data_IF_739261424878
#
_entry.id   IF_739261424878
#
_cell.length_a   1.000
_cell.length_b   1.000
_cell.length_c   1.000
_cell.angle_alpha   90.00
_cell.angle_beta   90.00
_cell.angle_gamma   90.00
#
_symmetry.space_group_name_H-M   'P 1'
#
loop_
_entity.id
_entity.type
_entity.pdbx_description
1 polymer ?
#
# COMPACT_ATOMS: atom_id res chain seq x y z
N UNK A 1 18.72 9.97 -35.85
CA UNK A 1 19.32 12.03 -35.24
C UNK A 1 17.66 12.00 -34.68
N UNK A 2 16.63 12.02 -35.13
CA UNK A 2 15.33 12.43 -34.05
C UNK A 2 14.72 11.50 -32.86
N UNK A 3 15.48 10.40 -32.38
CA UNK A 3 15.62 9.66 -31.31
C UNK A 3 16.42 10.47 -30.36
N UNK A 4 17.47 10.52 -30.58
CA UNK A 4 18.54 11.25 -29.67
C UNK A 4 17.73 12.52 -29.37
N UNK A 5 17.41 13.33 -30.04
CA UNK A 5 16.90 14.88 -30.35
C UNK A 5 15.87 14.41 -29.02
N UNK A 6 15.15 13.87 -29.22
CA UNK A 6 13.99 13.26 -28.37
C UNK A 6 14.39 13.58 -26.94
N UNK A 7 15.35 12.47 -26.75
CA UNK A 7 15.77 12.11 -25.72
C UNK A 7 16.54 13.29 -24.87
N UNK A 8 16.96 14.03 -25.51
CA UNK A 8 18.08 15.18 -25.07
C UNK A 8 17.24 16.08 -24.77
N UNK A 9 15.70 16.63 -25.59
CA UNK A 9 14.27 17.28 -24.88
C UNK A 9 13.75 16.99 -23.69
N UNK A 10 13.95 15.59 -23.82
CA UNK A 10 13.29 14.90 -22.36
C UNK A 10 14.23 15.13 -20.95
N UNK A 11 15.34 14.76 -21.35
CA UNK A 11 15.94 14.73 -20.02
C UNK A 11 16.39 16.57 -19.57
N UNK A 12 16.49 17.32 -20.64
CA UNK A 12 17.10 18.65 -20.03
C UNK A 12 15.53 19.39 -20.25
N UNK A 13 14.51 19.67 -20.67
CA UNK A 13 13.51 20.31 -20.55
C UNK A 13 12.11 19.49 -19.54
N UNK A 14 11.98 18.24 -19.49
CA UNK A 14 11.21 17.20 -18.46
C UNK A 14 11.22 17.41 -17.25
N UNK A 15 12.75 17.68 -16.61
CA UNK A 15 12.12 18.40 -15.18
C UNK A 15 11.63 19.72 -14.95
N UNK A 16 11.21 20.66 -15.80
CA UNK A 16 11.04 21.80 -15.99
C UNK A 16 9.58 21.93 -15.86
N UNK A 17 8.80 20.68 -16.70
CA UNK A 17 7.73 20.34 -17.19
C UNK A 17 6.70 19.84 -16.05
N UNK A 18 7.71 18.66 -15.56
CA UNK A 18 7.45 18.07 -14.40
C UNK A 18 8.10 18.41 -12.57
N UNK A 19 7.61 18.62 -12.36
CA UNK A 19 8.13 19.52 -11.07
C UNK A 19 7.49 18.84 -9.72
N UNK A 20 8.18 17.58 -9.62
CA UNK A 20 7.73 16.19 -8.94
C UNK A 20 9.47 16.30 -8.22
N UNK A 21 9.94 16.39 -7.09
CA UNK A 21 11.02 15.89 -6.72
C UNK A 21 11.43 14.89 -6.72
N UNK A 22 12.27 14.29 -7.14
CA UNK A 22 12.39 12.34 -7.84
C UNK A 22 13.02 12.02 -5.66
N UNK A 23 13.52 12.69 -4.78
CA UNK A 23 13.75 12.48 -3.82
C UNK A 23 12.40 12.12 -2.51
N UNK A 24 11.24 12.89 -3.17
CA UNK A 24 10.75 12.54 -1.75
C UNK A 24 9.72 11.24 -2.19
N UNK A 25 9.53 10.52 -1.13
CA UNK A 25 8.76 9.32 -0.45
C UNK A 25 7.62 9.33 -0.81
N UNK A 26 6.79 9.16 -0.77
CA UNK A 26 4.70 8.88 -0.44
C UNK A 26 5.15 7.23 -0.11
N UNK A 27 5.11 7.43 0.85
CA UNK A 27 5.16 5.89 1.89
C UNK A 27 3.64 5.02 1.57
N UNK A 28 2.46 5.84 0.89
CA UNK A 28 1.32 5.36 0.75
C UNK A 28 0.83 4.93 -0.62
N UNK A 29 1.69 5.72 -1.25
CA UNK A 29 1.71 5.50 -2.98
C UNK A 29 2.98 4.18 -3.29
N UNK A 30 3.47 3.35 -2.55
CA UNK A 30 4.43 2.31 -2.50
C UNK A 30 4.11 1.31 -4.02
N UNK A 31 4.96 1.22 -5.13
CA UNK A 31 5.06 0.62 -5.93
C UNK A 31 3.68 0.52 -6.97
N UNK A 32 3.08 1.47 -6.99
CA UNK A 32 1.94 1.92 -7.60
C UNK A 32 2.21 1.34 -8.78
N UNK A 33 1.55 0.97 -10.21
CA UNK A 33 2.05 1.00 -11.38
C UNK A 33 1.53 2.07 -11.83
N UNK A 34 1.81 2.07 -12.94
CA UNK A 34 1.27 3.48 -14.10
C UNK A 34 -0.35 3.02 -14.20
N UNK A 35 -1.19 4.71 -14.03
CA UNK A 35 -2.19 4.46 -14.30
C UNK A 35 -3.24 3.48 -13.16
N UNK A 36 -2.68 3.43 -11.88
CA UNK A 36 -3.38 3.02 -11.11
C UNK A 36 -4.06 3.94 -10.01
N UNK A 37 -5.22 3.77 -9.75
CA UNK A 37 -6.15 4.27 -8.95
C UNK A 37 -5.47 5.35 -7.63
N UNK A 38 -5.72 6.59 -7.34
CA UNK A 38 -4.77 7.00 -6.70
C UNK A 38 -5.81 7.76 -5.47
N UNK A 39 -7.34 7.14 -5.84
CA UNK A 39 -8.41 7.91 -4.92
C UNK A 39 -7.96 7.59 -3.15
N UNK A 40 -8.44 8.08 -2.66
CA UNK A 40 -8.09 8.03 -1.27
C UNK A 40 -9.72 8.44 -0.54
N UNK A 41 -9.65 7.74 0.31
CA UNK A 41 -11.14 8.10 1.24
C UNK A 41 -10.83 9.05 2.95
N UNK A 42 -11.03 9.89 3.06
CA UNK A 42 -11.36 10.29 4.14
C UNK A 42 -11.69 9.73 5.39
N UNK A 43 -10.88 9.33 6.18
CA UNK A 43 -11.53 9.01 7.49
C UNK A 43 -11.22 9.26 8.91
N UNK A 44 -12.07 9.29 9.85
CA UNK A 44 -11.94 9.15 11.26
C UNK A 44 -10.62 9.36 11.96
N UNK A 45 -9.75 9.69 12.31
CA UNK A 45 -8.78 9.10 13.23
C UNK A 45 -8.93 7.81 13.74
N UNK A 46 -7.86 7.12 14.01
CA UNK A 46 -8.10 5.63 14.54
C UNK A 46 -8.20 5.28 16.02
N UNK A 47 -9.12 5.01 15.94
CA UNK A 47 -9.95 5.05 17.54
C UNK A 47 -9.63 3.48 17.95
N UNK A 48 -9.39 3.23 19.01
CA UNK A 48 -8.97 2.00 19.59
C UNK A 48 -10.13 1.05 19.76
N UNK A 49 -10.11 0.05 19.04
CA UNK A 49 -11.37 -1.00 18.92
C UNK A 49 -11.60 -1.89 20.82
N UNK A 50 -12.49 -1.39 21.33
CA UNK A 50 -13.04 -2.35 22.37
C UNK A 50 -14.52 -3.32 22.25
N UNK A 51 -14.29 -4.56 21.59
CA UNK A 51 -14.87 -6.08 21.17
C UNK A 51 -15.92 -6.01 22.12
N UNK A 52 -15.70 -5.47 23.39
CA UNK A 52 -16.83 -6.23 24.56
C UNK A 52 -17.67 -5.50 24.74
N UNK A 53 -18.11 -4.17 24.54
CA UNK A 53 -19.27 -3.56 23.90
C UNK A 53 -20.38 -3.83 23.20
N UNK A 54 -19.35 -4.71 21.96
CA UNK A 54 -20.11 -4.96 20.66
C UNK A 54 -20.52 -6.32 20.78
N UNK A 55 -21.06 -6.62 22.12
CA UNK A 55 -21.79 -8.04 22.34
C UNK A 55 -23.14 -8.41 21.37
N UNK A 56 -23.47 -8.10 20.23
CA UNK A 56 -24.13 -8.56 19.56
C UNK A 56 -24.46 -9.74 18.76
N UNK A 57 -24.87 -10.62 19.21
CA UNK A 57 -25.21 -11.38 18.70
C UNK A 57 -24.80 -11.94 16.96
N UNK A 58 -24.09 -12.83 16.99
CA UNK A 58 -24.18 -13.33 15.19
C UNK A 58 -24.92 -14.86 15.90
N UNK A 59 -26.45 -14.52 15.84
CA UNK A 59 -27.02 -15.91 15.87
C UNK A 59 -27.04 -16.53 14.76
N UNK A 60 -26.85 -17.84 14.71
CA UNK A 60 -27.06 -18.58 13.52
C UNK A 60 -26.39 -19.15 12.15
N UNK A 61 -25.07 -18.80 12.50
CA UNK A 61 -23.67 -19.92 12.02
C UNK A 61 -22.92 -20.33 12.98
N UNK A 62 -22.52 -21.37 12.85
CA UNK A 62 -21.80 -21.71 14.01
C UNK A 62 -20.23 -21.61 13.99
N UNK A 63 -19.57 -20.64 12.85
CA UNK A 63 -18.45 -19.69 12.64
C UNK A 63 -18.74 -18.60 11.99
N UNK A 64 -19.62 -17.99 12.17
CA UNK A 64 -20.09 -16.69 11.02
C UNK A 64 -18.95 -15.94 10.98
N UNK A 65 -17.50 -15.71 10.29
CA UNK A 65 -17.13 -15.13 10.64
C UNK A 65 -17.48 -13.89 9.54
N UNK A 66 -16.98 -12.47 10.01
CA UNK A 66 -17.77 -11.32 9.84
C UNK A 66 -17.09 -9.93 9.91
N UNK A 67 -17.18 -8.60 9.05
CA UNK A 67 -16.47 -7.33 9.54
C UNK A 67 -17.16 -6.84 10.21
N UNK A 68 -17.27 -5.79 11.22
CA UNK A 68 -17.60 -5.53 11.82
C UNK A 68 -18.08 -3.77 11.33
N UNK A 69 -16.79 -3.69 10.47
CA UNK A 69 -16.99 -2.16 9.66
C UNK A 69 -16.19 -2.13 8.95
N UNK A 70 -16.24 -1.69 7.65
CA UNK A 70 -15.74 -1.49 6.27
C UNK A 70 -14.59 -1.43 6.77
N UNK A 71 -13.79 -2.61 5.90
CA UNK A 71 -12.65 -2.97 6.06
C UNK A 71 -11.55 -1.61 5.15
N UNK A 72 -10.55 -1.06 5.76
CA UNK A 72 -9.71 0.24 5.55
C UNK A 72 -8.13 -0.31 5.63
N UNK A 73 -7.16 0.52 5.37
CA UNK A 73 -5.83 0.47 5.39
C UNK A 73 -5.54 0.85 6.96
N UNK A 74 -6.61 1.55 7.79
CA UNK A 74 -5.80 1.42 9.01
C UNK A 74 -6.14 0.26 9.88
N UNK A 75 -7.26 -0.70 9.53
CA UNK A 75 -7.65 -1.69 9.93
C UNK A 75 -8.41 -2.71 9.33
N UNK A 76 -8.24 -3.95 9.84
CA UNK A 76 -9.58 -5.11 9.41
C UNK A 76 -10.25 -5.64 10.61
N UNK A 77 -11.56 -5.33 11.02
CA UNK A 77 -11.79 -5.81 12.46
C UNK A 77 -13.23 -6.83 12.19
N UNK A 78 -12.56 -8.59 12.50
CA UNK A 78 -13.38 -9.22 12.68
C UNK A 78 -13.75 -10.33 13.25
N UNK A 79 -15.14 -10.38 13.20
CA UNK A 79 -15.91 -10.91 14.67
C UNK A 79 -16.26 -12.38 14.09
N UNK A 80 -16.66 -13.06 15.10
CA UNK A 80 -17.13 -14.62 15.07
C UNK A 80 -17.89 -15.11 15.49
N UNK A 81 -18.80 -16.15 15.79
CA UNK A 81 -19.74 -17.09 16.76
C UNK A 81 -18.37 -18.10 17.79
N UNK A 82 -18.10 -17.54 19.29
CA UNK A 82 -17.19 -18.21 20.24
C UNK A 82 -18.12 -19.39 20.16
N UNK A 83 -17.32 -20.54 20.21
CA UNK A 83 -17.48 -22.02 20.50
C UNK A 83 -16.66 -21.97 22.41
N UNK A 84 -17.39 -22.45 23.31
CA UNK A 84 -16.22 -22.79 24.36
C UNK A 84 -15.18 -23.75 24.45
N UNK A 85 -14.31 -23.25 25.07
CA UNK A 85 -12.83 -24.29 24.68
C UNK A 85 -12.21 -24.45 23.50
N UNK A 86 -12.80 -24.05 22.80
CA UNK A 86 -12.41 -24.19 21.44
C UNK A 86 -11.20 -22.64 20.59
N UNK A 87 -10.17 -23.03 20.50
CA UNK A 87 -9.12 -22.12 19.79
C UNK A 87 -9.21 -22.01 18.06
N UNK A 88 -8.55 -21.02 17.51
CA UNK A 88 -8.61 -20.78 16.48
C UNK A 88 -7.38 -20.22 15.73
N UNK A 89 -7.60 -20.65 14.79
CA UNK A 89 -6.42 -20.25 13.82
C UNK A 89 -6.74 -19.45 12.78
N UNK A 90 -6.24 -17.96 12.39
CA UNK A 90 -6.70 -17.10 11.39
C UNK A 90 -5.74 -17.05 10.62
N UNK A 91 -5.99 -17.00 9.06
CA UNK A 91 -5.17 -16.55 8.20
C UNK A 91 -5.92 -15.46 7.08
N UNK A 92 -4.57 -14.88 6.53
CA UNK A 92 -4.41 -14.04 5.48
C UNK A 92 -4.12 -13.99 4.29
N UNK A 93 -4.51 -13.97 3.38
CA UNK A 93 -4.09 -14.19 1.95
C UNK A 93 -4.33 -13.04 1.15
N UNK A 94 -3.41 -13.02 -0.22
CA UNK A 94 -4.26 -12.04 -1.12
C UNK A 94 -4.35 -13.08 -2.25
N UNK A 95 -4.75 -14.19 -2.70
CA UNK A 95 -5.60 -15.16 -3.19
C UNK A 95 -6.33 -15.92 -2.54
N UNK A 96 -7.26 -16.72 -3.03
CA UNK A 96 -8.21 -17.32 -2.70
C UNK A 96 -7.38 -18.54 -2.22
N UNK A 97 -7.76 -19.44 -0.74
CA UNK A 97 -7.21 -20.28 -0.45
C UNK A 97 -7.64 -21.44 -0.99
N UNK A 98 -8.90 -21.73 -1.69
CA UNK A 98 -9.67 -22.95 -2.82
C UNK A 98 -8.83 -23.01 -3.68
N UNK A 99 -8.73 -21.90 -4.29
CA UNK A 99 -7.62 -22.17 -5.67
C UNK A 99 -6.05 -22.75 -5.40
N UNK A 100 -5.31 -22.78 -4.16
CA UNK A 100 -4.20 -23.32 -3.62
C UNK A 100 -4.44 -24.40 -2.74
N UNK A 101 -5.50 -25.11 -2.36
CA UNK A 101 -5.61 -25.58 -1.24
C UNK A 101 -4.83 -25.47 -0.06
N UNK A 102 -4.44 -24.68 0.33
CA UNK A 102 -3.43 -24.38 1.03
C UNK A 102 -3.91 -22.47 2.22
N UNK A 103 -4.08 -22.90 3.32
CA UNK A 103 -3.66 -21.08 4.28
C UNK A 103 -2.86 -20.42 4.08
N UNK A 104 -1.34 -21.24 3.65
CA UNK A 104 -0.29 -20.88 3.63
C UNK A 104 0.23 -20.35 5.02
N UNK A 105 0.83 -19.51 6.20
CA UNK A 105 1.15 -19.31 7.35
C UNK A 105 0.54 -18.35 7.88
N UNK A 106 0.10 -18.70 9.21
CA UNK A 106 -1.03 -18.33 10.21
C UNK A 106 -0.54 -16.65 10.64
N UNK A 107 -1.82 -16.01 10.58
CA UNK A 107 -2.13 -14.87 10.68
C UNK A 107 -1.86 -14.65 12.53
N UNK A 108 -2.40 -15.11 13.12
CA UNK A 108 -2.65 -15.69 14.77
C UNK A 108 -3.41 -16.81 15.27
N UNK A 109 -3.37 -17.52 16.04
CA UNK A 109 -3.65 -18.30 17.05
C UNK A 109 -4.28 -17.65 18.12
N UNK A 110 -5.80 -17.68 18.76
CA UNK A 110 -6.58 -16.85 19.37
C UNK A 110 -7.47 -18.00 19.67
N UNK A 111 -7.62 -17.34 21.13
CA UNK A 111 -8.66 -17.84 22.39
C UNK A 111 -10.05 -17.23 22.29
N UNK A 112 -10.03 -15.84 21.54
CA UNK A 112 -11.49 -15.30 21.28
C UNK A 112 -12.26 -15.29 19.96
N UNK A 113 -13.16 -14.40 20.03
CA UNK A 113 -13.98 -14.57 18.78
C UNK A 113 -13.53 -13.28 18.13
N UNK A 114 -12.42 -12.56 17.98
CA UNK A 114 -12.57 -11.15 16.93
C UNK A 114 -10.79 -11.10 17.39
N UNK A 115 -10.82 -10.56 16.24
CA UNK A 115 -9.68 -9.92 15.71
C UNK A 115 -9.22 -8.81 14.93
N UNK A 116 -8.51 -7.49 15.45
CA UNK A 116 -8.23 -6.37 15.07
C UNK A 116 -7.08 -6.77 13.86
N UNK A 117 -6.45 -6.49 12.71
CA UNK A 117 -5.62 -6.51 11.68
C UNK A 117 -5.23 -5.00 11.60
N UNK A 118 -4.13 -5.02 11.56
CA UNK A 118 -3.20 -3.43 11.24
C UNK A 118 -2.00 -3.48 10.80
N UNK A 119 -1.40 -4.81 10.49
CA UNK A 119 -0.26 -5.27 9.94
C UNK A 119 -0.45 -5.37 8.48
N UNK A 120 0.59 -3.92 8.35
CA UNK A 120 0.59 -3.40 6.99
C UNK A 120 -0.64 -3.96 5.59
N UNK A 121 -1.31 -3.14 5.98
CA UNK A 121 -2.82 -3.42 4.99
C UNK A 121 -3.01 -2.69 3.97
N UNK A 122 -3.00 -2.69 2.91
CA UNK A 122 -2.51 -2.13 1.16
C UNK A 122 -3.97 -2.29 0.92
N UNK A 123 -4.26 -1.27 0.32
CA UNK A 123 -5.71 -1.36 -0.58
C UNK A 123 -5.73 -2.53 -1.87
N UNK A 124 -6.70 -3.06 -1.60
CA UNK A 124 -7.18 -4.32 -2.18
C UNK A 124 -8.24 -5.37 -1.59
N UNK A 125 -7.79 -6.48 -2.26
CA UNK A 125 -8.53 -7.85 -1.81
C UNK A 125 -7.69 -8.59 -1.21
N UNK A 126 -8.39 -9.25 -0.05
CA UNK A 126 -7.93 -10.03 0.69
C UNK A 126 -8.56 -11.05 1.19
N UNK A 127 -8.80 -12.39 1.62
CA UNK A 127 -8.99 -13.18 2.10
C UNK A 127 -8.61 -14.14 3.47
N UNK A 128 -9.48 -13.55 4.34
CA UNK A 128 -9.65 -14.15 5.64
C UNK A 128 -10.06 -15.37 5.93
N UNK A 129 -9.19 -16.49 6.64
CA UNK A 129 -9.65 -17.65 6.17
C UNK A 129 -9.68 -17.93 8.54
N UNK A 130 -10.79 -18.76 9.07
CA UNK A 130 -10.70 -18.81 10.04
C UNK A 130 -10.68 -20.47 10.54
N UNK A 131 -9.69 -20.69 10.82
CA UNK A 131 -9.79 -22.36 10.96
C UNK A 131 -9.78 -22.53 12.72
N UNK A 132 -10.65 -24.03 12.90
CA UNK A 132 -10.92 -24.65 13.80
C UNK A 132 -9.84 -25.04 14.74
N UNK A 133 -9.14 -25.40 15.64
CA UNK A 133 -8.33 -26.48 16.50
C UNK A 133 -8.86 -27.53 17.29
N UNK A 134 -8.62 -28.59 17.21
CA UNK A 134 -8.90 -29.26 17.95
C UNK A 134 -8.02 -29.51 19.27
N UNK A 135 -8.08 -30.27 20.55
CA UNK A 135 -7.78 -30.23 21.94
C UNK A 135 -5.94 -30.45 21.73
N UNK A 136 -5.96 -31.09 20.44
CA UNK A 136 -4.34 -30.95 20.40
C UNK A 136 -3.50 -29.79 19.43
N UNK A 137 -4.49 -28.76 19.85
CA UNK A 137 -4.04 -27.99 18.50
C UNK A 137 -3.72 -28.07 17.18
N UNK A 138 -4.21 -29.38 16.56
CA UNK A 138 -3.94 -29.50 15.00
C UNK A 138 -5.79 -28.66 14.51
N UNK A 139 -5.31 -28.69 13.28
CA UNK A 139 -6.67 -27.97 12.60
C UNK A 139 -7.58 -28.94 12.42
N UNK A 140 -8.75 -28.55 11.93
CA UNK A 140 -9.97 -29.32 12.10
C UNK A 140 -10.28 -29.06 10.55
N UNK A 141 -11.19 -30.08 9.47
CA UNK A 141 -11.59 -29.63 8.74
C UNK A 141 -12.86 -28.50 8.62
N UNK A 142 -12.81 -27.58 9.56
CA UNK A 142 -13.90 -26.83 9.33
C UNK A 142 -13.05 -25.67 9.41
N UNK A 143 -12.95 -24.89 8.39
CA UNK A 143 -13.06 -23.30 7.89
C UNK A 143 -13.97 -22.88 7.28
N UNK A 144 -13.89 -21.63 7.51
CA UNK A 144 -14.19 -20.42 6.85
C UNK A 144 -12.88 -19.68 6.24
N UNK A 145 -13.45 -18.77 4.78
CA UNK A 145 -13.32 -17.78 4.41
C UNK A 145 -13.84 -16.89 3.84
N UNK A 146 -13.74 -15.64 4.46
CA UNK A 146 -13.90 -13.81 4.05
C UNK A 146 -13.40 -13.18 2.92
N UNK A 147 -13.90 -12.86 2.01
CA UNK A 147 -13.75 -11.71 0.62
C UNK A 147 -13.57 -10.93 1.75
N UNK A 148 -12.26 -9.76 1.80
CA UNK A 148 -12.71 -8.43 2.91
C UNK A 148 -11.82 -7.52 1.49
N UNK A 149 -12.44 -6.63 1.01
CA UNK A 149 -11.64 -4.94 0.37
C UNK A 149 -11.49 -4.54 1.18
N UNK A 150 -10.00 -4.05 1.25
CA UNK A 150 -9.47 -3.22 2.27
C UNK A 150 -9.76 -1.65 1.41
N UNK A 151 -10.27 -0.60 1.77
CA UNK A 151 -10.37 0.55 1.05
C UNK A 151 -8.68 1.74 1.68
N UNK A 152 -8.13 2.43 0.55
CA UNK A 152 -7.36 3.14 0.86
C UNK A 152 -7.97 4.33 1.84
N UNK A 153 -7.33 4.59 2.76
CA UNK A 153 -8.24 5.75 3.79
C UNK A 153 -6.48 6.84 4.57
N UNK A 154 -6.75 7.80 4.73
CA UNK A 154 -6.09 9.36 4.60
C UNK A 154 -6.91 9.86 6.51
N UNK A 155 -5.65 10.24 7.12
CA UNK A 155 -6.47 11.02 7.82
C UNK A 155 -6.56 12.52 8.07
N UNK A 156 -7.59 13.05 8.61
CA UNK A 156 -8.33 14.65 8.50
C UNK A 156 -6.74 15.22 8.45
N UNK A 157 -5.62 15.29 9.46
CA UNK A 157 -4.56 15.90 9.88
C UNK A 157 -3.58 15.60 8.83
N UNK A 158 -3.24 14.41 8.28
CA UNK A 158 -2.75 14.16 6.84
C UNK A 158 -2.91 14.33 5.63
N UNK A 159 -4.28 14.76 5.73
CA UNK A 159 -4.66 14.89 4.07
C UNK A 159 -4.29 16.21 4.29
N UNK A 160 -4.65 17.47 5.35
CA UNK A 160 -4.06 19.15 5.72
C UNK A 160 -2.92 19.13 5.71
N UNK A 161 -1.79 18.47 5.90
CA UNK A 161 -0.31 18.23 5.98
C UNK A 161 0.11 18.00 4.63
N UNK A 162 -0.43 16.90 3.55
CA UNK A 162 -0.42 16.71 2.30
C UNK A 162 -0.84 17.86 1.31
N UNK A 163 -1.53 18.43 1.65
CA UNK A 163 -2.29 19.89 1.05
C UNK A 163 -3.39 19.40 0.26
N UNK A 164 -3.72 18.32 0.47
CA UNK A 164 -5.48 17.72 -0.22
C UNK A 164 -6.29 18.38 0.29
N UNK A 165 -6.74 18.81 1.24
CA UNK A 165 -8.00 20.07 1.74
C UNK A 165 -6.78 21.44 2.26
N UNK A 166 -7.20 22.28 2.63
CA UNK A 166 -6.97 23.67 2.89
C UNK A 166 -6.83 23.43 4.63
N UNK A 167 -8.22 23.21 5.01
CA UNK A 167 -8.08 22.68 6.41
C UNK A 167 -9.03 21.54 6.94
N UNK A 168 -9.00 21.48 8.15
CA UNK A 168 -9.96 20.23 8.59
C UNK A 168 -11.34 21.15 8.54
N UNK A 169 -11.70 21.82 8.97
CA UNK A 169 -13.05 22.30 8.75
C UNK A 169 -13.31 22.23 7.66
N UNK A 170 -13.00 21.92 6.43
CA UNK A 170 -13.26 21.27 4.91
C UNK A 170 -13.33 20.22 4.90
N UNK A 171 -13.21 19.32 5.89
CA UNK A 171 -12.98 17.90 5.29
C UNK A 171 -14.51 17.45 6.15
N UNK A 172 -14.84 16.48 4.86
CA UNK A 172 -15.86 15.67 4.99
C UNK A 172 -15.70 14.57 4.94
N UNK A 173 -15.62 13.54 6.44
CA UNK A 173 -15.53 12.24 6.29
C UNK A 173 -16.22 11.36 5.23
N UNK A 174 -15.34 10.25 4.77
CA UNK A 174 -15.26 9.80 3.83
C UNK A 174 -15.77 10.43 2.24
N UNK A 175 -15.08 11.51 2.24
CA UNK A 175 -14.70 12.23 1.08
C UNK A 175 -13.89 11.60 0.42
N UNK A 176 -13.42 10.98 -0.96
CA UNK A 176 -12.93 10.67 -1.82
C UNK A 176 -11.96 11.95 -2.05
N UNK A 177 -10.66 11.71 -1.94
CA UNK A 177 -9.63 12.77 -2.72
C UNK A 177 -8.61 11.89 -3.28
N UNK A 178 -8.16 12.55 -4.28
CA UNK A 178 -7.24 12.13 -5.51
C UNK A 178 -5.92 12.65 -4.69
N UNK A 179 -5.09 11.43 -4.96
CA UNK A 179 -3.44 11.93 -4.25
C UNK A 179 -2.47 12.13 -5.84
N UNK A 180 -1.73 12.42 -5.21
CA UNK A 180 -0.44 12.91 -6.57
C UNK A 180 -0.55 12.20 -7.29
N UNK A 181 -0.60 12.60 -9.01
CA UNK A 181 -0.50 11.76 -10.22
C UNK A 181 0.86 11.31 -10.21
N UNK A 182 1.14 9.96 -10.62
CA UNK A 182 2.81 9.00 -11.07
C UNK A 182 2.60 8.89 -12.32
N UNK A 183 2.72 9.73 -13.75
CA UNK A 183 2.57 8.96 -14.75
C UNK A 183 3.40 7.63 -15.30
N UNK A 184 4.13 7.06 -14.83
CA UNK A 184 4.84 5.95 -14.59
C UNK A 184 5.31 5.44 -13.51
N UNK A 185 3.79 5.54 -12.73
CA UNK A 185 4.29 4.95 -11.40
C UNK A 185 4.95 5.14 -10.24
N UNK A 186 5.49 4.59 -9.09
CA UNK A 186 5.87 4.65 -8.15
C UNK A 186 6.80 3.57 -7.92
N UNK A 187 8.23 4.08 -7.24
CA UNK A 187 9.63 2.68 -6.92
C UNK A 187 8.84 2.35 -5.65
N UNK A 188 9.78 1.46 -5.25
CA UNK A 188 9.75 0.40 -3.65
C UNK A 188 9.98 1.55 -2.28
N UNK A 189 10.13 2.99 -2.87
CA UNK A 189 10.02 3.68 -1.73
C UNK A 189 9.00 4.76 -1.73
N UNK A 190 7.92 4.62 -2.78
CA UNK A 190 7.37 5.70 -3.64
C UNK A 190 7.57 6.99 -3.86
N UNK A 191 8.09 6.72 -4.55
CA UNK A 191 9.29 7.56 -5.08
C UNK A 191 8.85 7.75 -6.82
N UNK A 192 8.24 8.94 -7.29
CA UNK A 192 7.92 9.31 -9.09
C UNK A 192 8.82 8.85 -9.86
N UNK A 193 8.85 7.56 -10.51
CA UNK A 193 9.25 6.94 -11.34
C UNK A 193 9.72 8.19 -12.99
N UNK A 194 9.00 8.78 -13.35
CA UNK A 194 9.23 9.58 -14.26
C UNK A 194 10.19 10.92 -13.60
N UNK A 195 10.33 11.35 -12.51
CA UNK A 195 10.69 12.84 -12.05
C UNK A 195 12.54 11.82 -12.30
N UNK A 196 12.59 10.34 -11.53
CA UNK A 196 13.51 10.04 -11.49
C UNK A 196 14.09 9.31 -12.53
N UNK A 197 13.64 9.14 -13.64
CA UNK A 197 14.14 9.14 -14.72
C UNK A 197 14.32 9.87 -15.53
N UNK A 198 13.65 10.84 -15.56
CA UNK A 198 14.47 12.25 -16.46
C UNK A 198 16.05 12.88 -15.12
N UNK A 199 15.81 13.13 -14.03
CA UNK A 199 16.90 13.22 -13.17
C UNK A 199 17.92 12.54 -13.47
N UNK A 200 17.93 11.22 -13.56
CA UNK A 200 19.06 10.25 -13.74
C UNK A 200 19.60 10.31 -15.07
N UNK A 201 18.36 10.88 -16.04
CA UNK A 201 19.03 10.94 -17.52
C UNK A 201 19.64 12.27 -17.45
N UNK A 202 19.73 13.23 -16.48
CA UNK A 202 20.20 14.29 -16.86
C UNK A 202 22.31 14.01 -16.08
N UNK A 203 22.00 13.03 -15.36
CA UNK A 203 23.31 12.89 -14.21
C UNK A 203 23.92 12.06 -15.55
N UNK A 204 23.64 10.86 -16.37
CA UNK A 204 24.01 10.16 -17.21
C UNK A 204 24.43 11.17 -18.31
N UNK A 205 23.66 11.95 -19.00
CA UNK A 205 24.09 12.93 -19.90
C UNK A 205 25.38 13.93 -19.45
N UNK A 206 25.63 14.40 -18.25
CA UNK A 206 26.35 14.73 -17.65
C UNK A 206 27.63 14.38 -18.11
N UNK A 207 27.64 13.42 -16.99
CA UNK A 207 28.87 12.40 -17.59
C UNK A 207 29.65 12.21 -18.92
N UNK A 208 28.34 11.87 -19.56
CA UNK A 208 28.68 11.30 -21.26
C UNK A 208 29.35 12.73 -22.05
N UNK A 209 29.05 14.05 -21.53
CA UNK A 209 29.54 14.84 -22.20
C UNK A 209 30.97 15.28 -21.30
N UNK A 210 30.98 15.33 -20.05
CA UNK A 210 32.29 16.17 -19.50
C UNK A 210 33.38 14.93 -19.69
N UNK A 211 33.44 13.78 -19.24
CA UNK A 211 34.51 12.74 -18.98
C UNK A 211 34.96 12.77 -20.33
N UNK A 212 34.51 12.55 -21.68
CA UNK A 212 35.29 12.24 -22.28
C UNK A 212 36.27 14.06 -22.66
N UNK A 213 35.19 15.25 -22.80
CA UNK A 213 36.18 16.28 -22.63
C UNK A 213 37.16 16.62 -21.60
N UNK A 214 36.93 15.87 -21.08
CA UNK A 214 37.86 16.10 -19.78
C UNK A 214 39.48 15.11 -20.30
N UNK A 215 39.11 14.13 -20.88
CA UNK A 215 40.04 13.27 -21.16
C UNK A 215 40.73 13.88 -22.79
N UNK A 216 39.79 14.46 -23.49
CA UNK A 216 40.48 15.29 -24.27
C UNK A 216 41.36 16.06 -23.96
N UNK A 217 40.91 17.00 -23.19
CA UNK A 217 41.86 18.10 -22.72
C UNK A 217 42.95 17.69 -21.68
N UNK A 218 43.34 16.46 -20.92
CA UNK A 218 44.41 16.32 -20.40
C UNK A 218 45.27 15.68 -21.20
N UNK A 219 44.65 14.68 -22.63
CA UNK A 219 45.62 14.40 -23.46
C UNK A 219 46.41 15.13 -24.33
N UNK A 220 45.48 16.41 -25.07
CA UNK A 220 46.12 17.52 -25.26
C UNK A 220 47.19 18.46 -24.85
N UNK A 221 47.21 18.33 -22.99
CA UNK A 221 47.93 18.84 -22.24
C UNK A 221 49.33 18.14 -22.17
N UNK A 222 48.87 16.62 -22.31
CA UNK A 222 50.15 16.09 -21.98
C UNK A 222 51.09 15.81 -23.08
N UNK A 223 50.10 15.98 -24.63
CA UNK A 223 50.59 15.36 -25.79
C UNK A 223 51.79 16.64 -26.21
N UNK A 224 51.33 18.01 -25.60
CA UNK A 224 52.09 19.15 -26.44
C UNK A 224 53.37 19.50 -25.35
N UNK A 225 53.72 18.86 -24.36
CA UNK A 225 55.15 18.95 -24.08
C UNK A 225 55.80 17.75 -24.17
#
# INVERSE_FOLDING_TARGET
>A
MGLIACLLAFVSAGPYLWQVDPSVQDLDQIGIGPGADRSVTLAPPFQPWLPEQQSTILADNAMGLTLTMPATTQAVRLMWARADGVRYRLYRNLFDPSDTGSFGLPLAELDRSYFEDRLDLQAGTYFYSLVMLDANGAETATAITQTVNVTRVISVAEAVERGLIKTEAEAQLGQELKLVWHPLGTDYLGRDMLARLMYGGQVSLFIGIFAPLAFVLLGVLHGSV
#
